data_IF_021820498010
#
_entry.id   IF_021820498010
#
_cell.length_a   1.000
_cell.length_b   1.000
_cell.length_c   1.000
_cell.angle_alpha   90.00
_cell.angle_beta   90.00
_cell.angle_gamma   90.00
#
_symmetry.space_group_name_H-M   'P 1'
#
loop_
_entity.id
_entity.type
_entity.pdbx_description
1 polymer ?
#
# COMPACT_ATOMS: atom_id res chain seq x y z
N UNK A 1 -9.22 2.87 -7.99
CA UNK A 1 -8.56 1.96 -6.76
C UNK A 1 -9.61 2.54 -5.25
N UNK A 2 -10.27 2.66 -4.22
CA UNK A 2 -10.59 2.74 -3.60
C UNK A 2 -9.88 2.64 -2.19
N UNK A 3 -10.53 3.48 -0.90
CA UNK A 3 -9.29 2.82 -0.02
C UNK A 3 -9.51 2.03 0.44
N UNK A 4 -11.00 0.96 0.55
CA UNK A 4 -11.04 -0.29 1.24
C UNK A 4 -10.71 -1.06 0.57
N UNK A 5 -10.54 -1.16 -0.62
CA UNK A 5 -9.55 -1.92 -1.46
C UNK A 5 -7.88 -1.79 -1.61
N UNK A 6 -7.38 -0.55 -1.56
CA UNK A 6 -6.25 -0.58 -1.08
C UNK A 6 -5.88 -1.45 -0.13
N UNK A 7 -6.94 -0.99 0.96
CA UNK A 7 -6.26 -1.79 2.81
C UNK A 7 -6.38 -3.23 2.37
N UNK A 8 -7.15 -3.90 2.02
CA UNK A 8 -7.52 -5.05 1.73
C UNK A 8 -6.55 -5.19 1.06
N UNK A 9 -5.88 -5.00 0.03
CA UNK A 9 -4.45 -5.39 -1.18
C UNK A 9 -3.20 -5.13 -0.12
N UNK A 10 -3.52 -4.42 0.97
CA UNK A 10 -2.22 -4.15 1.59
C UNK A 10 -1.88 -5.69 2.36
N UNK A 11 -3.65 -5.95 3.39
CA UNK A 11 -3.38 -6.83 4.26
C UNK A 11 -3.39 -8.56 3.50
N UNK A 12 -3.57 -8.34 2.09
CA UNK A 12 -3.18 -9.87 1.57
C UNK A 12 -2.01 -9.79 1.41
N UNK A 13 -1.21 -8.68 0.53
CA UNK A 13 -0.09 -8.70 0.41
C UNK A 13 1.07 -9.10 1.79
N UNK A 14 0.40 -8.61 2.72
CA UNK A 14 1.17 -8.83 4.25
C UNK A 14 1.06 -10.54 4.74
N UNK A 15 -0.21 -11.07 3.94
CA UNK A 15 -0.84 -12.24 4.62
C UNK A 15 -1.23 -12.07 5.86
N UNK A 16 -2.19 -10.96 6.27
CA UNK A 16 -2.28 -10.50 7.65
C UNK A 16 -3.87 -10.58 7.55
N UNK A 17 -5.05 -10.28 8.60
CA UNK A 17 -5.95 -10.21 8.56
C UNK A 17 -6.11 -8.61 8.02
N UNK A 18 -7.16 -8.24 7.44
CA UNK A 18 -7.35 -6.90 6.98
C UNK A 18 -7.67 -5.60 8.11
N UNK A 19 -8.40 -6.68 9.11
CA UNK A 19 -8.90 -5.87 10.11
C UNK A 19 -7.56 -5.25 11.10
N UNK A 20 -6.20 -6.07 10.73
CA UNK A 20 -5.49 -5.19 10.78
C UNK A 20 -4.63 -3.70 10.58
N UNK A 21 -5.01 -3.54 9.05
CA UNK A 21 -4.83 -2.61 8.60
C UNK A 21 -5.67 -1.63 8.42
N UNK A 22 -4.72 -0.61 9.08
CA UNK A 22 -5.90 1.00 9.08
C UNK A 22 -5.12 2.04 8.59
N UNK A 23 -5.29 3.03 8.68
CA UNK A 23 -4.69 4.63 8.11
C UNK A 23 -3.58 4.65 9.28
N UNK A 24 -3.92 3.86 10.60
CA UNK A 24 -2.47 3.93 11.15
C UNK A 24 -1.83 3.17 11.13
N UNK A 25 -2.27 2.23 10.51
CA UNK A 25 -0.31 1.14 10.34
C UNK A 25 0.62 1.33 9.44
N UNK A 26 1.87 0.67 10.01
CA UNK A 26 3.01 1.34 9.48
C UNK A 26 3.64 0.27 9.23
N UNK A 27 5.20 0.32 9.16
CA UNK A 27 6.13 -0.72 9.36
C UNK A 27 6.29 -1.09 10.51
N UNK A 28 6.55 -0.15 11.45
CA UNK A 28 7.01 0.05 13.24
C UNK A 28 5.62 -0.43 13.63
N UNK A 29 4.43 -0.69 13.22
CA UNK A 29 3.43 -1.34 14.06
C UNK A 29 2.66 -2.68 13.51
N UNK A 30 3.51 -3.38 12.21
CA UNK A 30 3.09 -4.63 11.35
C UNK A 30 4.46 -5.25 10.92
N UNK A 31 4.51 -5.63 12.02
CA UNK A 31 6.19 -7.11 11.56
C UNK A 31 5.97 -7.41 10.62
N UNK A 32 4.73 -7.86 9.98
CA UNK A 32 4.88 -8.44 8.59
C UNK A 32 5.11 -7.52 7.47
N UNK A 33 5.08 -6.07 7.46
CA UNK A 33 5.77 -5.33 6.74
C UNK A 33 7.00 -4.91 6.79
N UNK A 34 8.12 -5.88 6.59
CA UNK A 34 9.46 -5.33 6.53
C UNK A 34 9.60 -5.29 4.98
N UNK A 35 10.91 -5.18 4.31
CA UNK A 35 11.09 -5.31 2.93
C UNK A 35 10.79 -6.28 2.44
N UNK A 36 10.21 -6.88 2.86
CA UNK A 36 9.74 -8.33 1.69
C UNK A 36 8.71 -7.70 1.16
N UNK A 37 8.00 -7.87 2.34
CA UNK A 37 6.68 -7.37 2.35
C UNK A 37 5.92 -5.93 1.77
N UNK A 38 7.21 -5.22 2.17
CA UNK A 38 6.51 -3.63 1.05
C UNK A 38 6.76 -4.05 -0.22
N UNK A 39 7.77 -5.12 -0.58
CA UNK A 39 7.98 -5.18 -2.20
C UNK A 39 6.66 -5.95 -2.69
N UNK A 40 6.14 -6.91 -1.52
CA UNK A 40 4.85 -7.27 -1.84
C UNK A 40 3.52 -6.23 -2.47
N UNK A 41 3.88 -5.34 -1.60
CA UNK A 41 2.64 -4.46 -1.79
C UNK A 41 3.23 -3.31 -3.13
N UNK A 42 4.14 -3.07 -3.22
CA UNK A 42 4.57 -2.52 -4.61
C UNK A 42 4.12 -2.77 -5.63
N UNK A 43 4.33 -4.45 -5.76
CA UNK A 43 4.23 -5.38 -6.70
C UNK A 43 2.57 -5.38 -7.02
N UNK A 44 1.84 -5.94 -6.12
CA UNK A 44 -0.18 -5.72 -5.65
C UNK A 44 -0.36 -4.18 -6.21
N UNK A 45 0.07 -2.85 -5.68
CA UNK A 45 -0.33 -2.11 -6.26
C UNK A 45 0.62 -1.99 -8.21
N UNK A 46 1.10 -2.25 -8.54
CA UNK A 46 1.65 -2.38 -10.19
C UNK A 46 0.53 -3.19 -10.56
N UNK A 47 0.53 -4.36 -10.34
CA UNK A 47 -0.96 -5.10 -10.60
C UNK A 47 -2.50 -4.21 -11.11
N UNK A 48 -2.57 -3.58 -10.14
CA UNK A 48 -4.17 -2.95 -9.55
C UNK A 48 -3.86 -1.23 -10.43
N UNK A 49 -2.76 -1.01 -10.77
CA UNK A 49 -2.48 0.53 -11.69
C UNK A 49 -2.54 -0.15 -12.70
N UNK A 50 -2.09 -1.41 -13.21
CA UNK A 50 -1.59 -1.44 -14.67
C UNK A 50 -0.17 -0.89 -15.00
N UNK A 51 0.56 -0.84 -13.81
CA UNK A 51 2.21 -0.77 -13.95
C UNK A 51 2.07 0.90 -13.67
N UNK A 52 1.23 1.83 -13.71
CA UNK A 52 1.16 3.06 -13.39
C UNK A 52 1.55 3.37 -12.33
N UNK A 53 1.47 2.72 -11.09
CA UNK A 53 2.22 3.07 -9.47
C UNK A 53 3.69 2.61 -9.79
N UNK A 54 4.19 2.28 -10.63
CA UNK A 54 5.94 2.02 -10.81
C UNK A 54 6.48 3.25 -11.38
N UNK A 55 5.71 4.25 -11.74
CA UNK A 55 6.34 5.50 -11.96
C UNK A 55 6.69 6.53 -10.88
N UNK A 56 5.94 6.03 -9.60
CA UNK A 56 5.83 6.38 -8.15
C UNK A 56 7.09 6.15 -7.18
N UNK A 57 8.58 6.95 -7.76
CA UNK A 57 9.25 6.36 -7.03
C UNK A 57 8.96 6.14 -5.37
N UNK A 58 8.23 7.56 -5.17
CA UNK A 58 7.74 7.78 -3.52
C UNK A 58 7.23 6.44 -2.77
N UNK A 59 6.83 5.88 -3.85
CA UNK A 59 6.03 4.54 -2.90
C UNK A 59 7.43 3.40 -2.62
N UNK A 60 8.19 3.52 -2.93
CA UNK A 60 9.29 2.90 -2.71
C UNK A 60 9.75 3.11 -1.09
N UNK A 61 9.91 3.90 -0.64
CA UNK A 61 10.54 4.87 0.83
C UNK A 61 8.93 4.99 1.26
N UNK A 62 7.42 4.52 1.05
CA UNK A 62 6.53 4.80 1.92
C UNK A 62 6.26 3.60 3.16
N UNK A 63 6.65 4.20 3.98
CA UNK A 63 6.66 3.18 5.51
C UNK A 63 5.34 2.79 6.27
N UNK A 64 4.12 3.53 5.53
CA UNK A 64 2.57 3.54 6.31
C UNK A 64 2.01 3.51 5.26
N UNK A 65 0.44 3.75 5.75
CA UNK A 65 -0.69 3.46 5.18
C UNK A 65 -0.93 4.86 4.46
N UNK A 66 -0.88 6.06 5.69
CA UNK A 66 -1.34 7.17 5.02
C UNK A 66 -0.10 7.75 4.01
N UNK A 67 1.30 7.32 4.25
CA UNK A 67 2.13 7.66 3.31
C UNK A 67 1.42 7.01 1.69
N UNK A 68 1.30 5.87 1.53
CA UNK A 68 0.84 5.03 0.63
C UNK A 68 -0.40 6.11 -0.08
N UNK A 69 -1.40 6.49 1.11
CA UNK A 69 -2.66 7.32 0.59
C UNK A 69 -2.41 8.43 0.06
N UNK A 70 -1.62 9.11 0.98
CA UNK A 70 -1.09 10.33 -0.11
C UNK A 70 -0.71 10.55 -1.32
N UNK A 71 -0.11 9.51 -1.52
CA UNK A 71 0.82 9.47 -2.74
C UNK A 71 -0.04 8.82 -4.02
N UNK A 72 -0.78 7.90 -3.52
CA UNK A 72 -1.47 7.44 -4.62
C UNK A 72 -2.82 8.10 -4.94
N UNK A 73 -3.23 8.97 -3.92
CA UNK A 73 -3.73 9.85 -4.25
C UNK A 73 -3.99 11.21 -5.13
N UNK A 74 -2.30 11.63 -4.55
CA UNK A 74 -2.19 12.78 -5.74
C UNK A 74 -1.89 12.37 -7.28
N UNK A 75 -1.26 11.14 -7.15
CA UNK A 75 -1.54 10.82 -8.63
C UNK A 75 -2.40 10.37 -9.39
N UNK A 76 -3.94 10.59 -8.82
CA UNK A 76 -5.27 9.96 -9.20
C UNK A 76 -5.33 9.03 -9.08
N UNK A 77 -4.38 7.72 -8.21
CA UNK A 77 -4.76 6.64 -8.72
C UNK A 77 -5.81 6.10 -7.81
N UNK A 78 -6.00 6.61 -6.51
CA UNK A 78 -6.65 6.94 -5.55
C UNK A 78 -7.94 6.99 -5.55
N UNK A 79 -9.26 6.51 -5.36
CA UNK A 79 -10.69 7.79 -5.07
C UNK A 79 -11.08 8.16 -3.72
N UNK A 80 -10.63 9.03 -3.24
CA UNK A 80 -10.47 9.68 -2.10
C UNK A 80 -11.95 10.24 -1.51
#
# INVERSE_FOLDING_TARGET
MNLSDLLNQIADSLEVDESLITLESSSETIEEWDSLGHITILGTLDDLTDGKSADLVDLTQATSVKELVKILTESGLLDS
#
